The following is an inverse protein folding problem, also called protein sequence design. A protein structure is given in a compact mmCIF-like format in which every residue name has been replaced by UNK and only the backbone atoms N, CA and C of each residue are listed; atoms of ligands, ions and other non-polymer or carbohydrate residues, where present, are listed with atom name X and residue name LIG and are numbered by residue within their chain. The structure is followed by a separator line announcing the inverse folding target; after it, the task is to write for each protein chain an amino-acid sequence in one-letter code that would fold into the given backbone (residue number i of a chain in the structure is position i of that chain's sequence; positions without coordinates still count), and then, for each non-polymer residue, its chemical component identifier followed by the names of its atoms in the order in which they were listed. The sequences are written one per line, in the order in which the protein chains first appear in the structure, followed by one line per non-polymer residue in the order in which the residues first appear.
data_IF_202673361375
#
_entry.id   IF_202673361375
#
_cell.length_a   1.000
_cell.length_b   1.000
_cell.length_c   1.000
_cell.angle_alpha   90.00
_cell.angle_beta   90.00
_cell.angle_gamma   90.00
#
_symmetry.space_group_name_H-M   'P 1'
#
loop_
_entity.id
_entity.type
_entity.pdbx_description
1 polymer ?
#
# COMPACT_ATOMS: atom_id res chain seq x y z
N UNK A 1 -1.72 19.46 26.69
CA UNK A 1 -0.82 19.59 25.84
C UNK A 1 -1.37 18.38 25.17
N UNK A 2 -2.52 19.06 23.47
CA UNK A 2 -3.28 18.20 23.09
C UNK A 2 -2.86 17.73 22.03
N UNK A 3 -2.26 16.48 21.91
CA UNK A 3 -1.25 15.74 20.99
C UNK A 3 -1.90 14.60 20.69
N UNK A 4 -2.62 13.73 21.32
CA UNK A 4 -2.69 12.51 20.64
C UNK A 4 -4.38 11.94 20.67
N UNK A 5 -5.13 12.21 20.25
CA UNK A 5 -6.23 11.73 19.95
C UNK A 5 -5.88 9.67 20.02
N UNK A 6 -6.18 9.00 20.35
CA UNK A 6 -5.91 7.20 20.31
C UNK A 6 -6.06 6.62 19.58
N UNK A 7 -7.04 7.09 18.19
CA UNK A 7 -6.83 6.87 17.00
C UNK A 7 -5.66 6.85 16.29
N UNK A 8 -5.16 8.17 16.12
CA UNK A 8 -3.71 8.62 15.20
C UNK A 8 -2.59 7.80 15.65
N UNK A 9 -2.40 7.04 16.99
CA UNK A 9 -1.12 5.62 17.68
C UNK A 9 -1.25 4.79 16.88
N UNK A 10 -2.33 4.33 16.40
CA UNK A 10 -2.40 3.05 15.91
C UNK A 10 -2.20 2.92 14.29
N UNK A 11 -2.34 3.98 13.73
CA UNK A 11 -2.32 4.39 11.87
C UNK A 11 -0.46 5.04 12.50
N UNK A 12 -0.57 5.66 13.37
CA UNK A 12 1.40 6.09 13.27
C UNK A 12 2.34 5.22 13.58
N UNK A 13 1.94 4.12 14.42
CA UNK A 13 3.28 2.97 14.73
C UNK A 13 2.94 1.93 13.57
N UNK A 14 2.08 1.54 13.16
CA UNK A 14 1.95 0.68 11.43
C UNK A 14 3.03 0.85 10.68
N UNK A 15 2.76 2.83 9.81
CA UNK A 15 3.11 3.21 9.17
C UNK A 15 4.35 3.09 9.99
N UNK A 16 5.05 3.72 10.58
CA UNK A 16 6.31 3.86 11.03
C UNK A 16 7.00 2.58 11.38
N UNK A 17 6.85 1.26 11.69
CA UNK A 17 7.22 -0.11 11.18
C UNK A 17 7.22 -0.16 9.89
N UNK A 18 6.37 0.22 9.02
CA UNK A 18 6.37 0.02 7.57
C UNK A 18 7.47 0.93 6.91
N UNK A 19 7.67 2.32 6.99
CA UNK A 19 8.77 2.95 6.71
C UNK A 19 10.08 2.31 7.13
N UNK A 20 9.95 1.80 8.39
CA UNK A 20 11.48 1.20 8.95
C UNK A 20 11.79 -0.38 8.16
N UNK A 21 10.61 -0.95 7.98
CA UNK A 21 11.14 -1.97 6.66
C UNK A 21 11.50 -1.72 5.46
N UNK A 22 10.42 -0.60 4.87
CA UNK A 22 10.98 -0.35 3.40
C UNK A 22 12.18 0.66 3.51
N UNK A 23 12.58 1.42 4.31
CA UNK A 23 14.16 2.16 4.39
C UNK A 23 15.08 0.65 4.69
N UNK A 24 14.82 -0.76 5.71
CA UNK A 24 15.99 -1.25 5.15
C UNK A 24 15.80 -2.28 3.97
N UNK A 25 15.25 -2.27 3.67
CA UNK A 25 14.87 -2.74 2.10
C UNK A 25 15.54 -2.11 0.79
N UNK A 26 15.30 -0.59 1.00
CA UNK A 26 15.41 0.35 -0.24
C UNK A 26 17.46 0.26 0.30
N UNK A 27 17.77 0.25 1.49
CA UNK A 27 19.85 -0.37 1.89
C UNK A 27 19.83 -1.17 1.22
N UNK A 28 19.08 -2.24 1.47
CA UNK A 28 20.10 -3.60 0.91
C UNK A 28 19.86 -3.48 -0.45
N UNK A 29 18.59 -2.58 -1.53
CA UNK A 29 18.89 -3.03 -2.58
C UNK A 29 19.72 -1.98 -2.84
N UNK A 30 19.67 -0.95 -2.70
CA UNK A 30 21.15 -0.30 -3.28
C UNK A 30 22.39 -0.55 -3.02
N UNK A 31 22.85 -1.51 -1.95
CA UNK A 31 24.10 -2.16 -1.83
C UNK A 31 24.27 -3.19 -2.61
N UNK A 32 23.37 -4.02 -3.67
CA UNK A 32 23.53 -5.48 -3.70
C UNK A 32 22.92 -4.64 -5.81
N UNK A 33 22.59 -4.03 -6.04
CA UNK A 33 22.02 -3.64 -7.60
C UNK A 33 23.56 -3.08 -8.01
N UNK A 34 23.33 -3.55 -9.22
CA UNK A 34 24.20 -2.90 -10.56
C UNK A 34 24.52 -1.66 -10.21
N UNK A 35 25.46 -0.91 -10.44
CA UNK A 35 25.90 0.73 -11.00
C UNK A 35 24.75 1.27 -11.35
N UNK A 36 24.58 1.17 -12.87
CA UNK A 36 23.70 2.28 -13.14
C UNK A 36 21.96 1.91 -12.75
N UNK A 37 21.72 0.33 -11.72
CA UNK A 37 20.69 0.84 -11.43
C UNK A 37 20.52 1.79 -9.84
N UNK A 38 21.58 1.33 -9.20
CA UNK A 38 21.98 2.43 -8.07
C UNK A 38 21.94 3.64 -8.08
N UNK A 39 23.03 4.30 -9.11
CA UNK A 39 22.38 5.58 -9.20
C UNK A 39 21.48 6.14 -9.63
N UNK A 40 20.69 5.59 -10.52
CA UNK A 40 19.12 5.83 -10.93
C UNK A 40 18.45 5.81 -9.40
N UNK A 41 18.41 4.81 -8.76
CA UNK A 41 17.35 4.34 -7.44
C UNK A 41 17.54 5.38 -6.22
N UNK A 42 19.21 5.53 -6.54
CA UNK A 42 19.62 6.33 -5.25
C UNK A 42 19.17 7.86 -5.47
N UNK A 43 19.56 8.07 -6.67
CA UNK A 43 19.20 10.11 -7.13
C UNK A 43 17.41 9.69 -6.93
N UNK A 44 16.61 8.93 -7.55
CA UNK A 44 15.13 8.83 -7.47
C UNK A 44 15.06 9.20 -5.45
N UNK A 45 15.39 8.15 -4.85
CA UNK A 45 15.31 8.35 -3.26
C UNK A 45 15.61 9.71 -2.68
N UNK A 46 17.05 10.30 -3.20
CA UNK A 46 16.96 11.44 -2.88
C UNK A 46 16.14 12.44 -3.66
N UNK A 47 15.64 12.50 -4.39
CA UNK A 47 14.67 13.22 -5.32
C UNK A 47 13.26 13.10 -4.09
N UNK A 48 12.81 12.03 -3.91
CA UNK A 48 11.81 12.03 -2.73
C UNK A 48 12.06 12.47 -1.93
N UNK A 49 13.13 12.22 -0.83
CA UNK A 49 13.69 13.41 0.78
C UNK A 49 13.64 14.63 0.46
N UNK A 50 14.26 15.12 -0.90
CA UNK A 50 14.65 16.58 -0.92
C UNK A 50 13.13 17.20 -1.80
N UNK A 51 12.04 16.29 -2.31
CA UNK A 51 10.84 16.62 -2.47
C UNK A 51 9.76 17.04 -0.73
N UNK A 52 9.75 15.65 -0.04
CA UNK A 52 9.56 15.51 1.08
C UNK A 52 9.69 16.80 1.90
N UNK A 53 11.25 17.34 2.12
CA UNK A 53 11.79 18.17 2.52
C UNK A 53 11.49 19.24 2.45
N UNK A 54 11.54 19.76 1.01
CA UNK A 54 10.88 20.90 0.88
C UNK A 54 9.42 20.87 0.74
N UNK A 55 8.42 20.25 0.95
CA UNK A 55 7.15 20.40 1.68
C UNK A 55 6.84 20.81 2.82
N UNK A 56 7.48 19.91 3.77
CA UNK A 56 7.71 20.14 5.03
C UNK A 56 7.97 21.73 5.35
N UNK A 57 8.97 21.87 4.93
CA UNK A 57 9.96 23.42 5.28
C UNK A 57 8.74 24.46 4.60
N UNK A 58 7.95 24.36 3.54
CA UNK A 58 7.06 25.18 2.66
C UNK A 58 5.78 24.93 3.59
N UNK A 59 5.19 24.18 4.17
CA UNK A 59 4.52 23.91 5.09
C UNK A 59 4.31 24.49 6.53
N UNK A 60 5.70 24.33 7.04
CA UNK A 60 5.80 25.29 8.24
C UNK A 60 6.48 26.79 8.11
N UNK A 61 6.75 27.21 6.98
CA UNK A 61 7.65 28.47 7.06
C UNK A 61 6.41 29.02 6.58
N UNK A 62 5.34 28.98 5.69
CA UNK A 62 4.57 30.08 4.94
C UNK A 62 2.73 29.45 5.13
N UNK A 63 2.39 28.20 5.37
CA UNK A 63 1.31 28.16 5.68
C UNK A 63 1.03 27.99 7.30
N UNK A 64 -0.14 28.99 7.16
CA UNK A 64 -0.84 28.92 8.55
C UNK A 64 -1.75 27.53 9.18
N UNK A 65 -1.82 27.36 10.10
CA UNK A 65 -2.15 25.32 10.49
C UNK A 65 -3.08 25.06 10.13
N UNK A 66 -4.24 26.27 9.56
CA UNK A 66 -5.49 25.40 9.14
C UNK A 66 -5.11 25.01 8.00
N UNK A 67 -4.68 26.04 6.61
CA UNK A 67 -4.16 25.60 5.29
C UNK A 67 -2.89 24.10 5.36
N UNK A 68 -2.15 24.64 6.68
CA UNK A 68 -1.08 23.58 6.20
C UNK A 68 -1.55 21.88 6.17
N UNK A 69 -2.78 21.97 7.07
CA UNK A 69 -3.71 20.94 6.95
C UNK A 69 -4.48 20.11 6.06
N UNK A 70 -4.88 20.97 5.09
CA UNK A 70 -5.41 21.06 4.29
C UNK A 70 -4.36 20.52 3.24
N UNK A 71 -3.19 21.31 3.10
CA UNK A 71 -2.67 20.63 1.61
C UNK A 71 -1.62 19.41 2.15
N UNK A 72 -1.17 19.64 3.10
CA UNK A 72 -0.80 18.19 3.28
C UNK A 72 -1.18 16.90 3.30
N UNK A 73 -2.74 17.07 4.05
CA UNK A 73 -4.08 16.28 4.17
C UNK A 73 -4.12 15.52 2.03
N UNK A 74 -4.18 16.72 1.38
CA UNK A 74 -4.83 16.56 0.09
C UNK A 74 -3.35 15.34 -0.54
N UNK A 75 -2.30 16.29 -0.17
CA UNK A 75 -1.11 15.43 -1.02
C UNK A 75 -0.74 14.33 -0.77
N UNK A 76 -1.19 14.17 0.81
CA UNK A 76 -0.82 12.57 1.39
C UNK A 76 -2.35 11.78 0.57
N UNK A 77 -2.97 11.86 0.37
CA UNK A 77 -4.32 11.34 -0.18
C UNK A 77 -4.20 10.88 -1.21
N UNK A 78 -3.37 12.13 -2.57
CA UNK A 78 -2.91 12.23 -3.77
C UNK A 78 -1.46 10.73 -3.74
N UNK A 79 -1.35 10.61 -2.66
CA UNK A 79 0.08 9.84 -2.75
C UNK A 79 -0.42 8.40 -2.49
N UNK A 80 -1.45 8.58 -1.48
CA UNK A 80 -1.71 6.99 -1.25
C UNK A 80 -2.67 6.62 -2.28
N UNK A 81 -3.62 7.29 -3.39
CA UNK A 81 -4.08 6.71 -3.83
C UNK A 81 -3.18 6.19 -5.25
N UNK A 82 -2.16 6.93 -5.24
CA UNK A 82 -0.33 6.90 -6.48
C UNK A 82 -0.09 5.49 -6.30
N UNK A 83 -0.36 4.92 -4.71
CA UNK A 83 0.08 3.40 -4.71
C UNK A 83 -0.61 2.63 -4.80
N UNK A 84 -1.81 2.96 -5.31
CA UNK A 84 -2.92 1.78 -5.68
C UNK A 84 -2.53 1.62 -7.13
N UNK A 85 -1.46 1.99 -7.76
CA UNK A 85 -0.82 1.48 -9.33
C UNK A 85 -0.06 0.50 -9.10
N UNK A 86 0.24 0.00 -8.38
CA UNK A 86 1.07 -0.62 -7.75
C UNK A 86 0.32 -2.51 -8.07
N UNK A 87 -0.74 -2.69 -7.05
CA UNK A 87 -1.81 -3.33 -6.98
C UNK A 87 -2.29 -3.61 -8.12
N UNK A 88 -2.95 -2.47 -9.08
CA UNK A 88 -3.83 -2.57 -10.00
C UNK A 88 -2.91 -3.10 -11.18
N UNK A 89 -1.49 -3.30 -11.30
CA UNK A 89 -0.56 -3.56 -12.41
C UNK A 89 -0.28 -4.66 -12.11
N UNK A 90 -0.12 -5.69 -10.60
CA UNK A 90 0.04 -6.94 -10.59
C UNK A 90 -1.41 -7.67 -11.22
N UNK A 91 -2.21 -6.70 -11.25
CA UNK A 91 -3.47 -7.66 -11.25
C UNK A 91 -3.75 -7.39 -13.01
N UNK A 92 -3.24 -6.38 -13.71
CA UNK A 92 -3.30 -6.61 -15.30
C UNK A 92 -1.78 -7.98 -15.57
N UNK A 93 -0.90 -7.86 -14.57
CA UNK A 93 0.10 -8.69 -15.24
C UNK A 93 -0.64 -10.13 -14.74
N UNK A 94 -1.41 -10.50 -13.53
CA UNK A 94 -1.69 -11.56 -13.56
C UNK A 94 -2.75 -12.01 -14.75
N UNK A 95 -3.63 -11.44 -15.37
CA UNK A 95 -4.37 -11.17 -16.57
C UNK A 95 -3.77 -11.77 -17.96
N UNK A 96 -2.48 -10.75 -17.97
CA UNK A 96 -1.90 -11.15 -19.17
C UNK A 96 -0.80 -12.59 -19.18
N UNK A 97 -0.09 -12.73 -18.51
CA UNK A 97 0.44 -13.89 -18.11
C UNK A 97 -0.45 -15.11 -17.51
N UNK A 98 -1.69 -15.18 -17.06
CA UNK A 98 -2.59 -16.34 -16.72
C UNK A 98 -1.76 -16.97 -15.82
N UNK A 99 -0.93 -16.82 -15.00
CA UNK A 99 -0.50 -17.13 -14.22
C UNK A 99 -0.47 -16.58 -12.65
N UNK A 100 -0.51 -17.07 -11.32
CA UNK A 100 -0.70 -16.88 -10.47
C UNK A 100 0.74 -16.90 -9.86
N UNK A 101 1.42 -17.29 -10.40
CA UNK A 101 3.32 -17.05 -9.60
C UNK A 101 3.63 -15.55 -8.94
N UNK A 102 2.57 -14.78 -9.54
CA UNK A 102 3.49 -13.51 -9.31
C UNK A 102 2.59 -12.72 -8.03
N UNK A 103 1.59 -13.50 -7.79
CA UNK A 103 0.80 -12.92 -6.77
C UNK A 103 0.60 -14.08 -6.04
N UNK A 104 1.33 -13.89 -4.26
CA UNK A 104 1.70 -14.79 -3.20
C UNK A 104 -0.08 -14.03 -2.57
N UNK A 105 -0.72 -15.69 -2.46
CA UNK A 105 -2.29 -15.50 -1.65
C UNK A 105 -1.78 -14.96 -0.35
N UNK A 106 -1.07 -14.79 0.16
CA UNK A 106 -0.91 -14.40 1.75
C UNK A 106 -0.71 -12.86 1.15
N UNK A 107 -0.02 -12.49 0.80
CA UNK A 107 0.15 -11.03 0.58
C UNK A 107 -1.21 -10.15 0.18
N UNK A 108 -2.18 -10.55 -0.91
CA UNK A 108 -3.39 -10.11 -0.60
C UNK A 108 -4.61 -10.62 0.60
N UNK A 109 -4.69 -11.55 1.05
CA UNK A 109 -5.08 -11.78 2.02
C UNK A 109 -4.77 -11.08 3.52
N UNK A 110 -3.09 -10.60 3.51
CA UNK A 110 -2.88 -9.95 4.94
C UNK A 110 -2.87 -8.16 4.25
N UNK A 111 -2.87 -7.88 3.39
CA UNK A 111 -3.02 -6.58 2.76
C UNK A 111 -4.79 -6.51 2.87
N UNK A 112 -5.80 -7.13 2.59
CA UNK A 112 -7.18 -7.75 2.91
C UNK A 112 -7.45 -7.03 4.25
N UNK A 113 -6.94 -8.18 4.61
CA UNK A 113 -7.11 -8.11 6.30
C UNK A 113 -7.28 -6.72 7.30
N UNK A 114 -6.06 -6.63 6.88
CA UNK A 114 -5.08 -4.88 7.59
C UNK A 114 -6.12 -3.89 7.01
N UNK A 115 -6.57 -3.90 5.79
CA UNK A 115 -7.43 -2.94 5.14
C UNK A 115 -8.72 -2.84 5.84
N UNK A 116 -9.39 -3.87 5.79
CA UNK A 116 -10.44 -4.00 6.16
C UNK A 116 -10.49 -3.89 8.39
N UNK A 117 -9.33 -4.37 8.57
CA UNK A 117 -9.21 -4.11 10.18
C UNK A 117 -9.79 -2.33 10.26
N UNK A 118 -8.73 -1.75 9.44
CA UNK A 118 -8.06 -0.14 9.68
C UNK A 118 -9.71 0.49 9.23
N UNK A 119 -10.65 0.02 7.96
CA UNK A 119 -11.88 0.38 8.06
C UNK A 119 -12.95 0.03 9.41
N UNK A 120 -12.74 -1.05 9.46
CA UNK A 120 -13.77 -1.59 10.84
C UNK A 120 -13.32 -0.33 11.84
N UNK A 121 -12.20 0.18 12.29
CA UNK A 121 -11.62 0.78 13.39
C UNK A 121 -12.44 1.88 13.14
N UNK A 122 -12.11 2.59 11.70
CA UNK A 122 -12.74 4.20 11.81
C UNK A 122 -14.13 4.21 11.96
N UNK A 123 -14.84 2.87 11.47
CA UNK A 123 -16.16 2.80 11.47
C UNK A 123 -16.75 2.67 12.68
N UNK A 124 -15.92 2.18 13.98
CA UNK A 124 -16.07 1.94 15.24
C UNK A 124 -15.94 3.17 16.13
N UNK A 125 -14.97 3.87 15.56
CA UNK A 125 -14.60 5.25 16.17
C UNK A 125 -15.71 6.27 16.08
N UNK A 126 -16.80 6.30 16.31
CA UNK A 126 -18.09 7.35 15.53
C UNK A 126 -17.83 8.37 16.35
N UNK A 127 -16.87 9.32 16.26
CA UNK A 127 -16.44 10.64 16.91
C UNK A 127 -16.35 11.44 15.68
N UNK A 128 -17.27 12.93 15.67
CA UNK A 128 -17.08 13.76 14.69
C UNK A 128 -16.09 14.56 14.22
N UNK A 129 -14.80 13.71 14.35
CA UNK A 129 -13.72 14.84 14.09
C UNK A 129 -13.60 14.50 12.56
N UNK A 130 -14.96 14.74 11.17
CA UNK A 130 -15.11 14.66 10.58
C UNK A 130 -14.46 14.59 9.06
N UNK A 131 -13.32 15.59 9.19
CA UNK A 131 -12.23 15.96 8.37
C UNK A 131 -10.96 15.80 8.19
N UNK A 132 -10.22 15.35 9.66
CA UNK A 132 -8.81 14.15 9.29
C UNK A 132 -9.40 12.82 9.19
N UNK A 133 -10.36 12.54 9.72
CA UNK A 133 -10.92 10.80 9.82
C UNK A 133 -11.24 10.52 8.21
N UNK A 134 -11.92 11.68 7.18
CA UNK A 134 -12.03 11.13 5.93
C UNK A 134 -11.12 11.00 4.80
N UNK A 135 -10.05 11.62 5.56
CA UNK A 135 -8.71 11.51 4.08
C UNK A 135 -7.93 10.79 4.60
N UNK A 136 -8.53 9.92 5.95
CA UNK A 136 -7.84 8.56 6.10
C UNK A 136 -8.37 7.39 5.99
N UNK A 137 -10.09 7.19 5.92
CA UNK A 137 -10.63 6.28 5.93
C UNK A 137 -10.90 6.15 4.16
N UNK A 138 -11.04 7.35 3.44
CA UNK A 138 -10.64 7.15 1.77
C UNK A 138 -10.04 5.69 1.11
N UNK A 139 -8.49 6.28 1.25
CA UNK A 139 -7.64 4.89 1.34
C UNK A 139 -7.89 3.64 1.72
N UNK A 140 -7.86 3.71 2.79
CA UNK A 140 -8.50 2.34 3.53
C UNK A 140 -9.81 1.96 2.65
N UNK A 141 -10.65 2.30 2.68
CA UNK A 141 -11.57 2.22 2.03
C UNK A 141 -11.69 1.57 0.48
N UNK A 142 -10.55 1.98 -0.26
CA UNK A 142 -10.23 1.99 -1.60
C UNK A 142 -9.40 0.70 -1.49
N UNK A 143 -8.53 0.17 -0.86
CA UNK A 143 -7.26 -0.63 -0.36
C UNK A 143 -8.03 -1.74 -0.19
N UNK A 144 -8.57 -2.07 0.54
CA UNK A 144 -9.77 -2.91 0.83
C UNK A 144 -10.60 -3.15 -0.41
N UNK A 145 -11.19 -2.69 -0.98
CA UNK A 145 -11.99 -2.93 -2.52
C UNK A 145 -10.94 -3.25 -3.33
N UNK A 146 -9.51 -3.10 -3.36
CA UNK A 146 -8.75 -3.37 -4.34
C UNK A 146 -8.58 -4.66 -3.75
N UNK A 147 -8.00 -5.04 -2.52
CA UNK A 147 -7.54 -6.41 -1.63
C UNK A 147 -9.11 -7.42 -1.83
N UNK A 148 -10.14 -7.36 -2.25
CA UNK A 148 -11.26 -8.14 -2.34
C UNK A 148 -10.87 -8.40 -3.89
N UNK A 149 -10.65 -7.57 -4.80
CA UNK A 149 -10.73 -7.75 -6.28
C UNK A 149 -9.56 -8.26 -6.95
N UNK A 150 -8.26 -8.59 -5.55
CA UNK A 150 -7.34 -9.31 -6.16
C UNK A 150 -7.53 -10.49 -5.39
N UNK A 151 -8.04 -10.86 -4.32
CA UNK A 151 -8.81 -12.55 -3.82
C UNK A 151 -9.72 -12.83 -4.94
N UNK A 152 -10.47 -12.25 -5.24
CA UNK A 152 -11.60 -12.79 -6.36
C UNK A 152 -10.82 -13.30 -7.60
N UNK A 153 -9.45 -12.81 -7.99
CA UNK A 153 -9.19 -13.11 -9.49
C UNK A 153 -8.09 -14.17 -9.23
N UNK A 154 -7.52 -13.95 -8.09
CA UNK A 154 -6.81 -15.20 -7.53
C UNK A 154 -7.62 -16.58 -7.32
N UNK A 155 -8.78 -16.41 -6.99
CA UNK A 155 -9.95 -17.74 -6.67
C UNK A 155 -10.11 -18.40 -8.16
N UNK A 156 -10.79 -17.09 -9.04
CA UNK A 156 -10.91 -17.77 -10.48
C UNK A 156 -9.95 -18.32 -11.12
N UNK A 157 -8.49 -17.84 -11.14
CA UNK A 157 -7.23 -18.40 -11.62
C UNK A 157 -6.96 -19.72 -11.00
N UNK A 158 -6.84 -19.39 -9.54
CA UNK A 158 -6.58 -20.75 -9.08
C UNK A 158 -6.92 -22.01 -9.34
N UNK A 159 -8.71 -21.78 -9.75
CA UNK A 159 -9.62 -22.80 -9.35
C UNK A 159 -9.48 -22.96 -11.16
N UNK A 160 -9.19 -22.17 -12.14
CA UNK A 160 -9.03 -22.74 -13.26
C UNK A 160 -7.71 -23.79 -14.05
N UNK A 161 -6.14 -23.06 -13.17
CA UNK A 161 -5.63 -23.71 -13.21
C UNK A 161 -5.07 -24.81 -12.16
N UNK A 162 -5.94 -24.99 -11.04
CA UNK A 162 -6.00 -26.01 -9.85
C UNK A 162 -6.92 -27.57 -10.40
N UNK A 163 -7.83 -27.32 -11.51
CA UNK A 163 -8.54 -28.06 -12.06
C UNK A 163 -7.81 -28.47 -13.62
N UNK A 164 -7.32 -28.16 -14.07
CA UNK A 164 -5.98 -28.40 -15.43
C UNK A 164 -5.10 -29.46 -14.42
N UNK A 165 -4.41 -29.44 -13.25
CA UNK A 165 -3.17 -30.32 -13.04
C UNK A 165 -4.17 -31.76 -12.34
N UNK A 166 -4.93 -31.78 -11.71
CA UNK A 166 -5.51 -32.51 -11.27
C UNK A 166 -6.78 -33.67 -11.77
N UNK A 167 -6.30 -33.66 -13.27
CA UNK A 167 -6.65 -35.02 -14.27
C UNK A 167 -5.76 -35.44 -15.45
N UNK A 168 -5.43 -36.53 -15.16
CA UNK A 168 -4.82 -37.83 -14.42
C UNK A 168 -3.60 -38.33 -14.83
N UNK A 169 -2.11 -37.86 -14.18
CA UNK A 169 -0.72 -38.93 -14.63
C UNK A 169 -1.10 -39.77 -13.61
N UNK A 170 -2.09 -40.71 -13.39
CA UNK A 170 -2.45 -41.80 -13.37
C UNK A 170 -3.10 -42.72 -13.97
N UNK A 171 -3.06 -41.92 -15.63
CA UNK A 171 -3.18 -43.01 -16.26
C UNK A 171 -2.32 -43.27 -17.31
N UNK A 172 -1.27 -43.08 -16.90
CA UNK A 172 -0.03 -43.66 -17.87
C UNK A 172 1.02 -44.76 -16.92
N UNK A 173 0.54 -45.03 -16.37
CA UNK A 173 1.34 -46.50 -15.66
C UNK A 173 -0.09 -47.84 -15.24
N UNK A 174 -0.85 -48.34 -15.89
CA UNK A 174 -1.75 -49.20 -15.93
C UNK A 174 -1.42 -49.78 -17.39
#
# INVERSE_FOLDING_TARGET
MPFVTPGVILVATVNSIGAAFQFIYAIIFIIYADKSKKLRMSALLMAVFAFFGMVVFVSLRFLETHLRQMVVGYLSVFSLISMFASPLFIINLVIKTQSVEYMPFYLSLSTFLTSLSFSTYGVLKFDPFLYVSMFLQVPNGIGTILGIVQLAIYYYYSNKYGEGSREPLLASYA
#
